data_IF_941363249833
#
_entry.id   IF_941363249833
#
_cell.length_a   1.000
_cell.length_b   1.000
_cell.length_c   1.000
_cell.angle_alpha   90.00
_cell.angle_beta   90.00
_cell.angle_gamma   90.00
#
_symmetry.space_group_name_H-M   'P 1'
#
loop_
_entity.id
_entity.type
_entity.pdbx_description
1 polymer ?
#
# COMPACT_ATOMS: atom_id res chain seq x y z
N UNK A 1 7.22 -16.46 -17.54
CA UNK A 1 8.43 -15.36 -16.93
C UNK A 1 9.24 -15.77 -15.56
N UNK A 2 10.41 -15.52 -14.87
CA UNK A 2 11.30 -15.91 -13.98
C UNK A 2 11.39 -14.75 -13.02
N UNK A 3 10.92 -14.34 -11.93
CA UNK A 3 11.48 -13.87 -10.80
C UNK A 3 13.02 -13.90 -10.06
N UNK A 4 13.25 -13.52 -9.86
CA UNK A 4 14.66 -13.38 -9.15
C UNK A 4 15.30 -12.32 -7.89
N UNK A 5 15.60 -12.42 -7.18
CA UNK A 5 15.37 -10.81 -5.55
C UNK A 5 17.12 -11.29 -4.96
N UNK A 6 17.59 -10.25 -5.24
CA UNK A 6 18.78 -10.26 -4.72
C UNK A 6 19.20 -8.83 -3.85
N UNK A 7 19.73 -8.80 -2.18
CA UNK A 7 20.23 -8.13 -1.25
C UNK A 7 21.32 -8.04 -1.78
N UNK A 8 21.38 -6.16 -2.37
CA UNK A 8 22.52 -5.68 -2.53
C UNK A 8 23.72 -5.62 -2.01
N UNK A 9 25.09 -5.77 -2.26
CA UNK A 9 25.75 -5.81 -1.33
C UNK A 9 27.19 -4.95 -2.16
N UNK A 10 27.48 -5.54 -3.45
CA UNK A 10 28.79 -4.59 -3.78
C UNK A 10 28.53 -5.25 -5.49
N UNK A 11 29.23 -4.09 -6.11
CA UNK A 11 29.01 -4.78 -7.97
C UNK A 11 29.57 -6.15 -7.88
N UNK A 12 30.55 -6.26 -7.42
CA UNK A 12 31.21 -7.99 -7.84
C UNK A 12 30.43 -9.17 -7.72
N UNK A 13 29.51 -8.76 -6.68
CA UNK A 13 28.26 -9.84 -5.57
C UNK A 13 27.54 -10.15 -6.47
N UNK A 14 26.98 -8.94 -7.32
CA UNK A 14 25.39 -8.83 -8.19
C UNK A 14 26.42 -9.36 -9.28
N UNK A 15 27.38 -8.87 -9.76
CA UNK A 15 27.59 -9.61 -11.33
C UNK A 15 27.66 -11.11 -11.25
N UNK A 16 28.48 -11.57 -9.81
CA UNK A 16 28.56 -13.06 -10.05
C UNK A 16 27.15 -13.75 -9.91
N UNK A 17 26.56 -13.21 -8.65
CA UNK A 17 24.80 -13.61 -8.52
C UNK A 17 24.00 -13.82 -10.44
N UNK A 18 24.09 -12.61 -10.91
CA UNK A 18 23.45 -12.24 -12.12
C UNK A 18 24.34 -13.22 -12.99
N UNK A 19 25.40 -13.69 -13.37
CA UNK A 19 25.92 -14.80 -14.44
C UNK A 19 25.59 -15.98 -13.66
N UNK A 20 25.88 -15.97 -12.28
CA UNK A 20 25.47 -17.74 -12.04
C UNK A 20 24.00 -18.23 -12.00
N UNK A 21 22.65 -16.47 -11.48
CA UNK A 21 21.35 -17.43 -12.25
C UNK A 21 20.79 -17.02 -13.82
N UNK A 22 21.68 -16.85 -14.73
CA UNK A 22 21.46 -16.54 -16.41
C UNK A 22 20.27 -15.23 -16.36
N UNK A 23 21.01 -14.62 -15.68
CA UNK A 23 20.19 -13.01 -15.23
C UNK A 23 20.91 -12.32 -17.20
N UNK A 24 20.14 -12.24 -17.84
CA UNK A 24 20.56 -11.52 -19.18
C UNK A 24 20.40 -10.02 -19.65
N UNK A 25 21.10 -9.56 -20.15
CA UNK A 25 20.35 -8.22 -20.46
C UNK A 25 19.77 -7.94 -21.69
N UNK A 26 18.56 -7.42 -21.64
CA UNK A 26 17.44 -7.81 -22.92
C UNK A 26 16.43 -6.80 -22.35
N UNK A 27 15.75 -6.35 -23.58
CA UNK A 27 14.58 -6.00 -23.49
C UNK A 27 13.43 -6.16 -22.55
N UNK A 28 13.37 -7.14 -22.38
CA UNK A 28 11.90 -8.15 -21.94
C UNK A 28 12.40 -7.93 -20.11
N UNK A 29 13.37 -7.85 -19.58
CA UNK A 29 14.31 -7.30 -17.74
C UNK A 29 13.47 -6.34 -17.23
N UNK A 30 12.97 -6.46 -16.54
CA UNK A 30 12.53 -5.48 -16.15
C UNK A 30 13.31 -5.59 -14.59
N UNK A 31 14.04 -4.54 -13.89
CA UNK A 31 14.99 -4.66 -12.64
C UNK A 31 14.06 -3.48 -11.93
N UNK A 32 13.60 -3.89 -10.82
CA UNK A 32 12.68 -3.25 -9.62
C UNK A 32 13.95 -2.56 -8.65
N UNK A 33 14.46 -1.82 -8.28
CA UNK A 33 15.07 -1.53 -7.56
C UNK A 33 14.20 -0.79 -5.93
N UNK A 34 14.30 -1.30 -5.08
CA UNK A 34 13.73 -1.33 -3.91
C UNK A 34 14.65 -0.53 -2.61
N UNK A 35 14.66 0.35 -2.17
CA UNK A 35 15.93 1.09 -1.38
C UNK A 35 15.55 1.62 -0.31
N UNK A 36 15.80 1.29 1.22
CA UNK A 36 15.50 1.82 2.35
C UNK A 36 16.75 3.68 2.51
N UNK A 37 17.55 3.41 1.70
CA UNK A 37 18.60 4.73 1.61
C UNK A 37 17.50 6.00 1.06
N UNK A 38 17.89 7.09 1.36
CA UNK A 38 17.33 8.03 0.45
C UNK A 38 18.59 8.85 0.24
N UNK A 39 19.72 8.36 0.01
CA UNK A 39 20.39 9.45 -0.03
C UNK A 39 20.83 9.28 -1.74
N UNK A 40 20.59 10.05 -2.49
CA UNK A 40 20.96 10.46 -3.79
C UNK A 40 21.82 10.09 -4.56
N UNK A 41 23.52 10.31 -4.31
CA UNK A 41 24.89 9.61 -4.17
C UNK A 41 25.04 8.09 -4.23
N UNK A 42 23.75 7.42 -3.70
CA UNK A 42 23.93 6.19 -3.30
C UNK A 42 22.78 5.17 -4.33
N UNK A 43 22.11 6.16 -4.94
CA UNK A 43 20.75 5.66 -5.99
C UNK A 43 21.73 5.86 -6.89
N UNK A 44 21.89 7.05 -7.77
CA UNK A 44 23.05 7.38 -8.62
C UNK A 44 24.42 5.88 -8.68
N UNK A 45 25.34 5.69 -7.82
CA UNK A 45 25.78 4.45 -8.00
C UNK A 45 25.06 3.22 -8.26
N UNK A 46 24.26 3.06 -7.75
CA UNK A 46 23.19 1.44 -8.07
C UNK A 46 22.77 1.63 -9.77
N UNK A 47 22.08 2.93 -10.08
CA UNK A 47 22.07 3.33 -11.38
C UNK A 47 22.98 2.95 -12.50
N UNK A 48 24.32 3.49 -11.98
CA UNK A 48 25.20 3.29 -12.92
C UNK A 48 26.30 2.10 -13.26
N UNK A 49 25.87 1.03 -11.81
CA UNK A 49 26.18 -0.28 -12.03
C UNK A 49 25.03 -1.06 -13.14
N UNK A 50 24.12 -0.90 -12.50
CA UNK A 50 22.83 -1.51 -13.32
C UNK A 50 22.99 -0.73 -14.62
N UNK A 51 22.98 0.23 -14.97
CA UNK A 51 23.16 0.80 -16.50
C UNK A 51 24.37 0.02 -16.84
N UNK A 52 25.80 -0.36 -16.17
CA UNK A 52 26.53 -0.61 -17.02
C UNK A 52 26.29 -2.03 -17.36
N UNK A 53 25.59 -2.83 -16.20
CA UNK A 53 25.26 -4.31 -16.58
C UNK A 53 24.07 -5.00 -17.71
N UNK A 54 23.15 -3.99 -17.48
CA UNK A 54 21.67 -3.94 -18.12
C UNK A 54 21.44 -3.08 -19.10
N UNK A 55 22.01 -2.71 -19.91
CA UNK A 55 22.01 -1.09 -20.61
C UNK A 55 20.41 -1.07 -21.84
N UNK A 56 20.06 -2.42 -21.94
CA UNK A 56 18.83 -2.66 -22.32
C UNK A 56 17.58 -2.98 -21.40
N UNK A 57 17.89 -3.14 -19.93
CA UNK A 57 16.64 -3.29 -19.45
C UNK A 57 15.72 -2.23 -18.90
N UNK A 58 14.26 -2.54 -18.83
CA UNK A 58 13.40 -1.47 -18.16
C UNK A 58 14.09 -1.73 -16.70
N UNK A 59 14.76 -0.44 -16.24
CA UNK A 59 14.73 -0.20 -14.66
C UNK A 59 13.64 0.80 -14.05
N UNK A 60 12.97 0.66 -13.18
CA UNK A 60 12.65 1.34 -11.98
C UNK A 60 12.54 1.42 -10.78
N UNK A 61 12.67 2.24 -10.14
CA UNK A 61 13.15 2.08 -8.40
C UNK A 61 12.48 3.04 -7.86
N UNK A 62 12.44 2.85 -6.36
CA UNK A 62 11.70 3.83 -5.31
C UNK A 62 12.26 3.90 -3.83
N UNK A 63 12.03 4.44 -3.14
CA UNK A 63 12.55 4.45 -1.67
C UNK A 63 11.51 4.07 -0.95
N UNK A 64 12.13 3.36 0.22
CA UNK A 64 10.68 2.32 0.86
C UNK A 64 11.00 2.68 2.15
N UNK A 65 9.80 2.27 2.67
CA UNK A 65 10.04 2.09 4.03
C UNK A 65 10.04 0.71 4.59
N UNK A 66 11.57 0.33 4.14
CA UNK A 66 11.32 -1.42 4.31
C UNK A 66 11.33 -2.31 3.48
N UNK A 67 11.82 -3.21 2.52
CA UNK A 67 11.63 -4.06 1.30
C UNK A 67 11.08 -5.56 1.77
N UNK A 68 10.61 -6.21 0.99
CA UNK A 68 10.14 -7.58 1.16
C UNK A 68 11.23 -8.40 0.23
N UNK A 69 11.64 -9.77 0.38
CA UNK A 69 12.49 -10.47 -0.38
C UNK A 69 12.22 -11.80 0.07
N UNK A 70 11.54 -12.61 -0.56
CA UNK A 70 11.20 -14.17 -0.63
C UNK A 70 10.36 -14.89 1.21
N UNK A 71 9.35 -13.41 0.48
CA UNK A 71 8.51 -13.87 2.22
C UNK A 71 9.14 -12.86 3.65
N UNK A 72 10.25 -12.12 3.53
CA UNK A 72 10.68 -12.00 4.91
C UNK A 72 11.17 -10.28 4.47
N UNK A 73 11.07 -10.09 5.58
CA UNK A 73 11.33 -8.37 5.82
C UNK A 73 12.78 -7.89 5.98
N UNK A 74 13.46 -7.26 4.69
CA UNK A 74 14.55 -6.17 4.56
C UNK A 74 14.65 -5.05 5.47
N UNK A 75 15.65 -5.37 6.33
CA UNK A 75 15.79 -3.81 7.29
C UNK A 75 15.96 -2.73 6.09
N UNK A 76 15.85 -1.76 7.24
CA UNK A 76 15.29 -0.09 6.44
C UNK A 76 16.64 0.21 5.35
N UNK A 77 17.97 0.26 5.92
CA UNK A 77 18.84 0.66 4.88
C UNK A 77 19.46 -0.31 3.68
N UNK A 78 18.70 -1.25 3.88
CA UNK A 78 19.13 -2.28 2.64
C UNK A 78 18.66 -1.98 1.35
N UNK A 79 18.98 -2.52 0.38
CA UNK A 79 18.72 -2.12 -0.99
C UNK A 79 18.08 -4.06 -1.29
N UNK A 80 16.78 -4.06 -2.01
CA UNK A 80 16.37 -5.43 -3.07
C UNK A 80 16.65 -5.00 -4.32
N UNK A 81 17.30 -5.97 -4.94
CA UNK A 81 17.28 -5.87 -6.63
C UNK A 81 15.81 -7.08 -7.08
N UNK A 82 15.42 -6.68 -7.88
CA UNK A 82 13.99 -7.23 -8.54
C UNK A 82 14.09 -7.50 -9.35
N UNK A 83 14.81 -8.92 -10.30
CA UNK A 83 14.74 -9.29 -11.52
C UNK A 83 14.30 -10.05 -12.07
N UNK A 84 12.65 -9.67 -12.69
CA UNK A 84 11.88 -9.83 -13.82
C UNK A 84 11.89 -10.38 -14.95
N UNK A 85 12.22 -11.91 -15.26
CA UNK A 85 13.06 -11.59 -17.05
C UNK A 85 11.40 -11.92 -17.55
N UNK A 86 10.80 -11.38 -18.54
CA UNK A 86 9.89 -12.23 -19.28
C UNK A 86 9.73 -12.75 -20.53
N UNK A 87 9.51 -13.29 -20.83
CA UNK A 87 9.05 -14.15 -22.48
C UNK A 87 8.53 -13.65 -23.39
N UNK A 88 7.33 -13.44 -23.38
CA UNK A 88 6.55 -12.68 -24.38
C UNK A 88 5.69 -11.48 -24.22
N UNK A 89 6.24 -10.61 -23.05
CA UNK A 89 5.77 -9.61 -22.53
C UNK A 89 6.70 -8.51 -22.86
N UNK A 90 6.32 -7.25 -24.11
CA UNK A 90 6.29 -5.89 -24.09
C UNK A 90 6.32 -4.91 -23.10
N UNK A 91 7.51 -4.73 -22.36
CA UNK A 91 7.84 -3.35 -21.11
C UNK A 91 8.09 -1.92 -21.81
N UNK A 92 7.41 -1.27 -21.32
CA UNK A 92 7.40 -0.09 -21.66
C UNK A 92 7.61 1.05 -20.19
N UNK A 93 8.53 1.88 -19.92
CA UNK A 93 8.75 2.83 -18.81
C UNK A 93 8.53 4.19 -19.01
N UNK A 94 8.44 5.18 -18.16
CA UNK A 94 8.35 6.30 -18.30
C UNK A 94 8.58 7.02 -16.78
N UNK A 95 9.26 8.10 -16.43
CA UNK A 95 9.42 8.69 -15.49
C UNK A 95 8.77 10.48 -15.89
N UNK A 96 7.75 10.96 -14.66
CA UNK A 96 7.45 12.33 -15.06
C UNK A 96 7.40 12.56 -13.70
N UNK A 97 7.82 13.95 -13.90
CA UNK A 97 7.58 14.88 -12.41
C UNK A 97 6.65 15.74 -12.20
N UNK A 98 5.70 15.76 -10.87
CA UNK A 98 4.52 16.67 -11.03
C UNK A 98 4.79 18.07 -11.54
N UNK A 99 3.68 18.78 -11.67
CA UNK A 99 3.79 20.21 -12.28
C UNK A 99 2.70 20.62 -11.85
N UNK A 100 3.03 21.29 -10.01
CA UNK A 100 2.12 21.63 -9.33
C UNK A 100 1.30 20.74 -8.72
N UNK A 101 0.46 21.18 -7.96
CA UNK A 101 -0.87 19.61 -7.21
C UNK A 101 -1.52 19.23 -8.66
N UNK A 102 -0.93 18.81 -9.54
CA UNK A 102 -1.49 18.35 -10.96
C UNK A 102 -1.39 16.93 -10.82
N UNK A 103 -1.60 16.22 -9.76
CA UNK A 103 -1.36 14.91 -9.82
C UNK A 103 -2.10 13.87 -11.35
N UNK A 104 -3.41 13.95 -11.02
CA UNK A 104 -4.00 13.58 -12.12
C UNK A 104 -3.59 14.14 -13.41
N UNK A 105 -3.00 15.20 -13.77
CA UNK A 105 -2.69 15.30 -15.17
C UNK A 105 -1.20 14.06 -15.13
N UNK A 106 -0.29 14.02 -14.57
CA UNK A 106 1.16 13.19 -14.41
C UNK A 106 0.19 12.21 -14.74
N UNK A 107 -0.37 11.63 -13.89
CA UNK A 107 -1.16 10.22 -13.77
C UNK A 107 -1.38 9.79 -14.99
N UNK A 108 -2.07 10.67 -16.11
CA UNK A 108 -2.80 10.20 -17.06
C UNK A 108 -1.94 10.98 -18.22
N UNK A 109 -0.37 11.35 -18.39
CA UNK A 109 0.81 11.28 -19.28
C UNK A 109 1.68 10.42 -19.06
N UNK A 110 1.54 9.86 -17.82
CA UNK A 110 2.24 8.63 -17.58
C UNK A 110 2.02 7.43 -18.34
N UNK A 111 0.15 7.29 -18.03
CA UNK A 111 -0.50 6.59 -18.93
C UNK A 111 -0.68 6.48 -20.20
N UNK A 112 -0.27 7.87 -21.08
CA UNK A 112 -0.41 8.17 -22.31
C UNK A 112 0.78 7.57 -22.79
N UNK A 113 2.55 7.52 -21.97
CA UNK A 113 3.22 7.13 -23.04
C UNK A 113 3.84 5.61 -22.55
N UNK A 114 2.88 4.69 -21.90
CA UNK A 114 2.85 3.65 -21.79
C UNK A 114 2.28 2.81 -22.20
N UNK A 115 1.14 2.81 -22.22
CA UNK A 115 -0.22 2.00 -22.34
C UNK A 115 -0.16 2.08 -23.90
N UNK A 116 -0.23 0.99 -24.50
CA UNK A 116 -0.34 0.40 -25.78
C UNK A 116 -1.76 -0.87 -25.83
N UNK A 117 -2.09 -0.47 -27.01
CA UNK A 117 -2.52 -2.07 -27.57
C UNK A 117 -2.34 -3.38 -26.66
N UNK A 118 -3.00 -3.69 -25.76
CA UNK A 118 -2.74 -5.13 -25.34
C UNK A 118 -2.21 -4.96 -24.14
N UNK A 119 -2.02 -3.99 -23.29
CA UNK A 119 -1.71 -3.38 -21.74
C UNK A 119 -2.43 -4.27 -21.21
N UNK A 120 -1.88 -4.87 -20.41
CA UNK A 120 -2.47 -5.39 -19.08
C UNK A 120 -2.27 -5.13 -17.89
N UNK A 121 -1.42 -5.14 -17.68
CA UNK A 121 -0.63 -3.97 -16.25
C UNK A 121 0.29 -2.86 -16.07
N UNK A 122 0.11 -2.38 -15.16
CA UNK A 122 0.83 -1.27 -14.83
C UNK A 122 1.64 -1.53 -13.65
N UNK A 123 2.81 -1.64 -13.62
CA UNK A 123 3.19 -1.30 -11.98
C UNK A 123 3.82 0.03 -11.85
N UNK A 124 3.59 0.63 -10.69
CA UNK A 124 3.49 2.46 -10.61
C UNK A 124 4.50 2.43 -9.41
N UNK A 125 4.98 3.66 -9.13
CA UNK A 125 5.73 3.81 -7.89
C UNK A 125 5.73 5.89 -8.02
N UNK A 126 5.23 6.38 -6.85
CA UNK A 126 5.05 7.65 -6.99
C UNK A 126 6.06 7.88 -5.76
N UNK A 127 6.06 9.44 -5.66
CA UNK A 127 6.80 10.09 -4.15
C UNK A 127 5.39 9.96 -3.00
N UNK A 128 5.77 9.39 -2.05
CA UNK A 128 5.00 9.30 -1.09
C UNK A 128 5.02 10.41 -0.24
N UNK A 129 5.17 11.83 0.04
CA UNK A 129 4.63 12.22 0.58
C UNK A 129 3.90 14.10 -0.23
N UNK A 130 3.94 13.93 -1.68
CA UNK A 130 3.44 14.96 -2.22
C UNK A 130 2.99 14.78 -2.98
N UNK A 131 2.65 13.22 -3.36
CA UNK A 131 1.49 12.88 -4.38
C UNK A 131 0.37 12.99 -3.56
N UNK A 132 -0.87 13.04 -4.08
CA UNK A 132 -2.19 13.11 -3.97
C UNK A 132 -2.68 11.65 -4.56
N UNK A 133 -2.21 10.42 -3.89
CA UNK A 133 -2.68 9.12 -4.63
C UNK A 133 -3.83 8.30 -5.20
N UNK A 134 -4.96 8.82 -4.81
CA UNK A 134 -6.63 8.97 -5.21
C UNK A 134 -6.71 10.01 -6.24
N UNK A 135 -5.70 11.49 -6.78
CA UNK A 135 -6.03 11.91 -7.98
C UNK A 135 -4.99 11.57 -8.34
N UNK A 136 -4.21 11.00 -8.45
CA UNK A 136 -2.96 10.30 -9.42
C UNK A 136 -3.05 9.04 -10.32
N UNK A 137 -3.91 7.86 -9.24
CA UNK A 137 -4.78 6.59 -10.06
C UNK A 137 -5.63 7.15 -10.46
N UNK A 138 -6.68 8.21 -10.35
CA UNK A 138 -7.57 8.37 -11.57
C UNK A 138 -6.90 8.86 -13.08
N UNK A 139 -5.55 9.49 -12.47
CA UNK A 139 -5.33 9.78 -14.11
C UNK A 139 -4.34 8.87 -14.86
N UNK A 140 -3.98 7.50 -13.67
CA UNK A 140 -3.29 6.74 -14.75
C UNK A 140 -4.39 5.80 -15.50
N UNK A 141 -5.95 5.34 -14.69
CA UNK A 141 -6.63 4.94 -15.21
C UNK A 141 -7.75 5.51 -16.17
N UNK A 142 -7.30 6.81 -16.30
CA UNK A 142 -8.40 7.40 -17.94
C UNK A 142 -8.18 7.38 -18.27
N UNK A 143 -6.62 6.73 -19.11
CA UNK A 143 -6.58 6.14 -20.77
C UNK A 143 -7.06 4.62 -20.70
N UNK A 144 -7.02 3.82 -20.03
CA UNK A 144 -7.80 2.44 -20.33
C UNK A 144 -8.18 1.60 -18.60
N UNK A 145 -9.41 1.98 -18.36
CA UNK A 145 -10.01 1.11 -17.45
C UNK A 145 -9.81 0.06 -16.93
N UNK A 146 -8.92 -0.73 -18.11
CA UNK A 146 -9.39 -2.41 -17.95
C UNK A 146 -7.94 -2.73 -17.22
N UNK A 147 -6.69 -1.86 -17.86
CA UNK A 147 -5.47 -2.07 -17.23
C UNK A 147 -5.48 -2.00 -15.74
N UNK A 148 -4.82 -3.13 -15.07
CA UNK A 148 -4.67 -3.23 -13.85
C UNK A 148 -3.69 -2.48 -13.53
N UNK A 149 -3.67 -1.85 -12.34
CA UNK A 149 -2.78 -0.81 -11.73
C UNK A 149 -2.04 -1.30 -10.41
N UNK A 150 -0.97 -1.82 -10.65
CA UNK A 150 -0.57 -1.86 -9.06
C UNK A 150 0.79 -1.28 -8.65
N UNK A 151 1.17 -1.12 -7.38
CA UNK A 151 2.42 -0.70 -6.78
C UNK A 151 2.23 0.16 -5.56
N UNK A 152 2.79 1.31 -5.46
CA UNK A 152 2.52 2.04 -4.19
C UNK A 152 3.39 3.24 -4.06
N UNK A 153 3.27 4.32 -3.09
CA UNK A 153 4.02 5.11 -2.54
C UNK A 153 5.32 5.09 -2.09
N UNK A 154 6.23 5.81 -2.28
CA UNK A 154 7.77 5.81 -1.79
C UNK A 154 7.28 6.16 -0.19
N UNK A 155 8.43 5.57 0.13
CA UNK A 155 8.60 5.44 1.66
C UNK A 155 10.14 6.18 2.56
N UNK A 156 10.09 6.60 3.79
CA UNK A 156 11.31 6.98 4.09
C UNK A 156 11.27 6.89 5.35
N UNK A 157 11.35 5.29 6.08
CA UNK A 157 11.65 4.86 7.20
C UNK A 157 10.34 6.20 8.07
N UNK A 158 9.55 6.08 7.40
CA UNK A 158 8.12 7.18 8.27
C UNK A 158 8.49 8.11 8.40
N UNK A 159 9.67 8.89 8.13
CA UNK A 159 9.69 10.35 8.56
C UNK A 159 9.41 11.29 8.11
N UNK A 160 8.65 11.28 7.19
CA UNK A 160 8.31 12.12 6.04
C UNK A 160 8.90 13.55 6.20
N UNK A 161 10.40 13.24 5.25
CA UNK A 161 10.81 14.07 5.10
C UNK A 161 10.89 14.48 3.57
N UNK A 162 11.91 12.71 3.26
CA UNK A 162 12.01 13.44 1.40
C UNK A 162 11.26 11.30 0.65
N UNK A 163 10.98 11.69 -0.29
CA UNK A 163 11.06 10.43 -1.07
C UNK A 163 11.08 10.54 -2.09
N UNK A 164 12.21 9.25 -2.97
CA UNK A 164 12.25 9.38 -4.34
C UNK A 164 11.76 8.09 -5.35
N UNK A 165 11.42 8.42 -6.28
CA UNK A 165 11.30 7.26 -7.52
C UNK A 165 12.31 8.14 -8.56
N UNK A 166 12.92 6.63 -9.13
CA UNK A 166 13.43 6.94 -10.16
C UNK A 166 13.43 5.93 -11.18
N UNK A 167 14.07 6.17 -12.26
CA UNK A 167 14.10 5.27 -13.26
C UNK A 167 16.06 4.75 -13.55
N UNK A 168 16.52 4.55 -15.12
CA UNK A 168 17.99 4.21 -15.52
C UNK A 168 18.50 5.74 -15.60
N UNK A 169 17.90 6.83 -15.88
CA UNK A 169 18.59 8.10 -15.96
C UNK A 169 18.12 9.38 -14.87
N UNK A 170 17.14 9.08 -14.51
CA UNK A 170 16.23 9.93 -13.60
C UNK A 170 15.94 10.07 -11.97
N UNK A 171 16.41 10.98 -11.30
CA UNK A 171 15.64 10.91 -10.05
C UNK A 171 14.91 11.92 -9.40
N UNK A 172 13.36 11.53 -8.66
CA UNK A 172 12.85 12.71 -8.55
C UNK A 172 12.27 12.68 -7.52
N UNK A 173 11.59 13.50 -6.80
CA UNK A 173 11.03 13.70 -5.26
C UNK A 173 10.07 14.41 -5.44
N UNK A 174 9.10 14.38 -6.01
CA UNK A 174 8.03 15.15 -6.89
C UNK A 174 7.59 14.23 -8.02
N UNK A 175 6.61 12.97 -7.90
CA UNK A 175 6.34 12.66 -9.26
C UNK A 175 6.51 11.38 -8.77
N UNK A 176 6.55 10.01 -10.26
CA UNK A 176 5.99 9.40 -10.38
C UNK A 176 6.98 8.37 -11.46
N UNK A 177 7.10 6.87 -11.10
CA UNK A 177 7.60 6.13 -12.08
C UNK A 177 6.94 5.17 -12.85
N UNK A 178 6.56 4.90 -13.84
CA UNK A 178 5.83 3.70 -14.71
C UNK A 178 6.27 2.61 -15.25
N UNK A 179 5.83 1.45 -15.36
CA UNK A 179 5.96 0.23 -16.33
C UNK A 179 4.98 -0.66 -16.28
N UNK A 180 4.66 -0.57 -17.76
CA UNK A 180 2.91 -1.50 -18.34
C UNK A 180 4.12 -2.74 -18.65
N UNK A 181 3.18 -3.47 -18.33
CA UNK A 181 3.67 -5.14 -18.84
C UNK A 181 2.30 -5.40 -19.88
N UNK A 182 2.69 -5.58 -21.42
CA UNK A 182 1.99 -5.50 -22.76
C UNK A 182 1.74 -7.24 -23.41
N UNK A 183 1.12 -7.93 -22.62
CA UNK A 183 0.90 -9.34 -23.19
C UNK A 183 -0.93 -9.44 -23.26
N UNK A 184 -1.13 -10.27 -23.65
CA UNK A 184 -2.76 -10.61 -23.75
C UNK A 184 -2.93 -11.55 -23.54
N UNK A 185 -1.74 -12.60 -22.87
CA UNK A 185 -2.19 -13.85 -22.34
C UNK A 185 -1.85 -13.51 -21.54
N UNK A 186 -1.24 -12.81 -20.50
CA UNK A 186 -0.68 -12.67 -19.36
C UNK A 186 -1.33 -13.05 -18.47
N UNK A 187 -1.44 -14.03 -17.30
CA UNK A 187 -2.27 -14.15 -16.08
C UNK A 187 -1.98 -13.22 -15.46
N UNK A 188 -2.82 -12.44 -14.20
CA UNK A 188 -2.76 -11.74 -13.61
C UNK A 188 -4.16 -12.13 -12.56
N UNK A 189 -3.56 -11.66 -11.23
CA UNK A 189 -4.35 -11.75 -10.29
C UNK A 189 -3.85 -10.66 -9.13
N UNK A 190 -4.78 -10.17 -8.63
CA UNK A 190 -4.92 -8.90 -7.66
C UNK A 190 -5.62 -9.61 -6.14
N UNK A 191 -4.99 -9.24 -5.30
CA UNK A 191 -5.83 -9.55 -3.76
C UNK A 191 -5.27 -8.66 -2.93
N UNK A 192 -6.12 -8.06 -1.74
CA UNK A 192 -6.00 -7.36 -0.54
C UNK A 192 -6.22 -7.95 0.51
N UNK A 193 -5.26 -7.62 1.36
CA UNK A 193 -5.89 -7.72 2.80
C UNK A 193 -5.87 -6.40 3.43
N UNK A 194 -6.89 -6.52 4.24
CA UNK A 194 -7.43 -5.13 5.26
C UNK A 194 -7.86 -5.46 6.20
N UNK A 195 -8.64 -6.12 6.58
CA UNK A 195 -8.67 -6.72 8.02
C UNK A 195 -8.94 -6.21 9.64
N UNK A 196 -9.36 -4.44 9.47
CA UNK A 196 -9.63 -3.84 9.98
C UNK A 196 -11.35 -3.83 10.46
N UNK A 197 -11.70 -3.60 11.79
CA UNK A 197 -12.91 -4.37 12.15
C UNK A 197 -13.62 -2.87 12.89
N UNK A 198 -14.96 -2.17 11.83
CA UNK A 198 -14.88 -1.21 11.84
C UNK A 198 -15.90 -0.84 13.13
N UNK A 199 -15.96 -0.16 14.24
CA UNK A 199 -16.55 0.16 16.14
C UNK A 199 -16.92 1.25 15.89
N UNK A 200 -17.63 1.01 16.31
CA UNK A 200 -18.37 2.51 17.30
C UNK A 200 -19.25 3.03 16.46
N UNK A 201 -20.15 4.39 16.52
CA UNK A 201 -21.71 5.06 15.52
C UNK A 201 -20.53 5.45 14.39
N UNK A 202 -21.74 5.39 13.29
CA UNK A 202 -21.25 5.86 12.29
C UNK A 202 -21.61 7.38 12.34
N UNK A 203 -20.59 7.78 11.70
CA UNK A 203 -20.42 9.49 11.54
C UNK A 203 -20.21 10.03 10.22
N UNK A 204 -20.56 10.89 9.47
CA UNK A 204 -20.59 11.55 8.81
C UNK A 204 -19.38 12.49 8.56
N UNK A 205 -19.12 12.69 7.58
CA UNK A 205 -17.53 13.97 7.04
C UNK A 205 -18.56 15.23 6.66
N UNK A 206 -18.89 15.58 7.31
CA UNK A 206 -19.43 16.83 7.04
C UNK A 206 -18.41 18.44 6.11
N UNK A 207 -17.19 18.08 6.58
CA UNK A 207 -16.48 19.33 5.75
C UNK A 207 -15.23 18.94 5.37
N UNK A 208 -15.00 18.49 4.30
CA UNK A 208 -13.48 17.90 3.76
C UNK A 208 -13.16 18.57 2.39
N UNK A 209 -11.83 18.96 1.89
CA UNK A 209 -11.55 19.38 0.78
C UNK A 209 -10.27 18.19 0.18
N UNK A 210 -10.86 17.31 -0.58
CA UNK A 210 -9.94 15.81 -0.74
C UNK A 210 -9.50 14.97 0.28
N UNK A 211 -8.04 14.97 1.02
CA UNK A 211 -7.50 14.48 2.07
C UNK A 211 -7.61 14.96 3.12
N UNK A 212 -7.75 16.67 3.35
CA UNK A 212 -8.36 17.40 4.02
C UNK A 212 -9.40 17.38 5.16
N UNK A 213 -9.47 16.86 6.16
CA UNK A 213 -10.78 16.86 6.44
C UNK A 213 -10.97 18.09 8.10
N UNK A 214 -12.24 18.79 7.86
CA UNK A 214 -12.45 19.67 8.60
C UNK A 214 -13.25 19.51 10.03
N UNK A 215 -14.77 18.63 9.73
CA UNK A 215 -15.63 18.52 10.44
C UNK A 215 -16.28 17.36 10.47
N UNK A 216 -16.41 16.23 11.33
CA UNK A 216 -17.08 15.01 11.57
C UNK A 216 -18.51 15.57 12.13
N UNK A 217 -19.91 14.80 11.88
CA UNK A 217 -20.97 15.66 12.67
C UNK A 217 -20.85 16.81 12.67
N UNK A 218 -20.67 17.85 12.32
CA UNK A 218 -20.81 19.54 12.15
C UNK A 218 -19.95 19.94 13.24
N UNK A 219 -19.15 18.73 13.69
CA UNK A 219 -18.05 19.22 14.72
C UNK A 219 -16.77 19.25 14.34
N UNK A 220 -15.53 19.92 14.87
CA UNK A 220 -14.13 19.70 14.19
C UNK A 220 -13.53 18.09 14.60
N UNK A 221 -13.08 18.14 13.29
CA UNK A 221 -12.62 17.26 13.79
C UNK A 221 -11.67 16.31 15.06
N UNK A 222 -10.63 17.33 15.16
CA UNK A 222 -10.09 17.14 16.80
C UNK A 222 -11.19 16.50 17.68
N UNK A 223 -12.06 17.44 18.06
CA UNK A 223 -12.51 17.26 19.22
C UNK A 223 -13.80 15.91 19.07
N UNK A 224 -13.97 15.39 17.51
CA UNK A 224 -14.32 13.85 17.59
C UNK A 224 -13.40 12.88 17.76
N UNK A 225 -12.08 13.19 17.90
CA UNK A 225 -10.91 12.68 17.91
C UNK A 225 -10.90 12.22 19.37
N UNK A 226 -10.80 13.63 19.97
CA UNK A 226 -10.86 14.12 21.65
C UNK A 226 -11.76 13.14 22.44
N UNK A 227 -12.95 13.10 21.84
CA UNK A 227 -13.95 12.76 22.65
C UNK A 227 -14.32 11.20 22.77
N UNK A 228 -13.86 10.43 21.16
CA UNK A 228 -13.61 9.08 21.52
C UNK A 228 -12.48 8.38 22.04
N UNK A 229 -11.63 8.94 21.47
CA UNK A 229 -10.44 8.11 21.57
C UNK A 229 -9.78 8.89 22.86
N UNK A 230 -9.86 10.03 23.32
CA UNK A 230 -9.74 10.40 24.47
C UNK A 230 -8.13 11.84 24.09
N UNK A 231 -8.50 12.87 25.07
CA UNK A 231 -7.62 14.24 24.54
C UNK A 231 -5.99 13.40 24.20
N UNK A 232 -5.66 13.15 24.94
CA UNK A 232 -4.06 12.56 25.08
C UNK A 232 -3.82 11.49 23.62
N UNK A 233 -4.59 10.50 23.35
CA UNK A 233 -4.29 10.37 21.77
C UNK A 233 -4.30 11.11 20.64
N UNK A 234 -5.30 12.27 20.76
CA UNK A 234 -5.87 13.03 19.91
C UNK A 234 -4.79 14.32 19.29
N UNK A 235 -3.60 14.73 20.34
CA UNK A 235 -2.66 14.64 20.15
C UNK A 235 -1.51 14.49 19.84
N UNK A 236 -1.52 13.08 19.75
CA UNK A 236 -0.49 12.42 19.56
C UNK A 236 -0.47 11.31 18.13
N UNK A 237 -1.83 11.47 17.40
CA UNK A 237 -1.95 11.35 16.62
C UNK A 237 -1.43 11.14 15.30
N UNK A 238 0.12 11.16 15.39
CA UNK A 238 1.10 11.40 13.97
C UNK A 238 1.04 9.80 13.33
N UNK A 239 1.23 9.82 12.34
CA UNK A 239 1.62 8.44 11.15
C UNK A 239 1.32 7.32 11.77
N UNK A 240 0.02 7.14 11.87
CA UNK A 240 -0.84 5.56 11.73
C UNK A 240 -0.79 4.71 12.25
N UNK A 241 0.40 5.02 13.71
CA UNK A 241 1.03 4.01 14.73
C UNK A 241 -0.24 3.66 15.99
N UNK A 242 -1.32 4.36 15.95
CA UNK A 242 -2.16 3.98 16.89
C UNK A 242 -3.19 2.70 16.50
N UNK A 243 -3.09 2.16 15.17
CA UNK A 243 -3.85 0.86 14.89
C UNK A 243 -5.43 1.45 14.55
N UNK A 244 -5.59 2.60 14.64
CA UNK A 244 -7.30 3.54 14.63
C UNK A 244 -7.43 3.67 13.66
N UNK A 245 -7.71 3.58 12.15
CA UNK A 245 -7.58 4.16 11.16
C UNK A 245 -9.43 4.96 11.13
N UNK A 246 -9.59 5.76 10.25
CA UNK A 246 -10.98 5.92 9.66
C UNK A 246 -11.36 4.88 8.66
N UNK A 247 -12.47 4.23 8.70
CA UNK A 247 -13.14 3.15 7.71
C UNK A 247 -14.39 3.89 7.15
N UNK A 248 -14.29 3.16 5.79
CA UNK A 248 -15.81 3.46 5.02
C UNK A 248 -15.51 2.51 3.81
N UNK A 249 -16.56 2.58 3.37
CA UNK A 249 -17.07 1.71 1.77
C UNK A 249 -17.34 2.90 0.79
N UNK A 250 -15.87 2.67 -0.31
CA UNK A 250 -15.76 3.24 -1.36
C UNK A 250 -15.75 2.07 -2.56
N UNK A 251 -16.33 2.02 -3.27
CA UNK A 251 -16.59 1.40 -4.44
C UNK A 251 -16.89 -0.64 -4.35
N UNK A 252 -17.21 -0.74 -2.81
CA UNK A 252 -17.18 -2.44 -2.65
C UNK A 252 -16.32 -2.92 -2.00
N UNK A 253 -15.24 -1.51 -1.32
CA UNK A 253 -13.83 -1.98 -0.88
C UNK A 253 -13.88 -1.19 0.22
N UNK A 254 -13.88 -2.20 1.64
CA UNK A 254 -13.45 -1.28 2.86
C UNK A 254 -12.43 -0.69 3.11
N UNK A 255 -12.05 0.74 3.04
CA UNK A 255 -11.08 1.53 2.89
C UNK A 255 -10.57 2.07 4.10
N UNK A 256 -9.01 2.05 4.84
CA UNK A 256 -8.70 2.55 5.91
C UNK A 256 -8.24 4.40 5.71
N UNK A 257 -8.32 5.15 6.83
CA UNK A 257 -7.54 5.91 6.22
C UNK A 257 -6.91 6.71 7.52
N UNK A 258 -5.58 6.31 7.96
CA UNK A 258 -4.60 7.18 8.66
C UNK A 258 -4.48 8.42 8.72
N UNK A 259 -4.57 8.90 10.15
CA UNK A 259 -3.76 10.62 9.88
C UNK A 259 -3.12 11.13 9.39
N UNK A 260 -2.55 11.37 9.03
CA UNK A 260 -0.87 11.76 8.65
C UNK A 260 -0.58 13.03 9.27
N UNK A 261 -1.40 14.13 9.43
CA UNK A 261 -0.88 15.19 10.27
C UNK A 261 -1.96 16.04 10.30
N UNK A 262 -2.10 16.74 12.11
CA UNK A 262 -2.28 17.68 12.64
C UNK A 262 -2.33 19.29 12.13
N UNK A 263 -3.07 19.81 12.02
CA UNK A 263 -3.02 21.44 11.34
C UNK A 263 -3.29 22.23 12.31
N UNK A 264 -3.25 23.37 12.56
CA UNK A 264 -2.57 24.17 13.74
C UNK A 264 -4.22 24.84 13.99
N UNK A 265 -5.15 24.46 13.05
CA UNK A 265 -6.47 24.92 13.58
C UNK A 265 -7.38 23.92 13.77
N UNK A 266 -6.57 22.79 14.40
CA UNK A 266 -7.56 21.32 14.52
C UNK A 266 -8.13 20.22 14.12
N UNK A 267 -7.51 20.61 12.02
CA UNK A 267 -8.14 20.38 10.78
C UNK A 267 -7.11 18.83 11.09
N UNK A 268 -7.55 17.58 10.13
CA UNK A 268 -6.44 16.16 9.78
C UNK A 268 -6.22 16.34 8.19
N UNK A 269 -5.31 16.00 8.40
CA UNK A 269 -4.68 15.77 6.74
C UNK A 269 -4.70 14.11 6.75
N UNK A 270 -5.46 13.06 5.83
CA UNK A 270 -5.64 11.91 6.20
C UNK A 270 -4.86 11.61 4.97
N UNK A 271 -4.43 10.26 5.01
CA UNK A 271 -3.59 9.31 3.66
C UNK A 271 -4.62 9.29 2.99
N UNK A 272 -5.07 9.84 1.72
CA UNK A 272 -6.24 9.74 1.20
C UNK A 272 -7.25 10.60 0.92
N UNK A 273 -8.29 10.86 -0.15
CA UNK A 273 -9.41 11.31 -0.03
C UNK A 273 -10.19 10.69 0.37
N UNK A 274 -11.14 11.88 1.54
CA UNK A 274 -12.32 11.68 2.22
C UNK A 274 -13.51 12.51 1.27
N UNK A 275 -14.47 11.87 1.26
CA UNK A 275 -15.76 12.78 0.54
C UNK A 275 -16.68 13.70 1.53
N UNK A 276 -17.08 14.76 0.87
CA UNK A 276 -18.15 14.98 2.29
C UNK A 276 -19.42 13.89 1.98
N UNK A 277 -20.28 13.78 2.87
CA UNK A 277 -21.02 13.48 2.78
C UNK A 277 -20.52 11.65 3.46
N UNK A 278 -19.41 11.11 3.04
CA UNK A 278 -18.60 10.20 3.74
C UNK A 278 -19.64 9.53 4.95
N UNK A 279 -19.95 8.15 4.83
CA UNK A 279 -20.32 7.50 6.42
C UNK A 279 -19.10 7.08 6.61
N UNK A 280 -18.50 7.45 7.93
CA UNK A 280 -17.25 6.70 8.40
C UNK A 280 -17.19 6.19 10.06
N UNK A 281 -16.65 5.05 9.98
CA UNK A 281 -16.19 4.66 11.58
C UNK A 281 -14.99 4.40 11.97
N UNK A 282 -14.61 4.66 13.23
CA UNK A 282 -13.13 4.04 13.53
C UNK A 282 -12.74 2.70 13.45
N UNK A 283 -11.76 2.67 12.93
CA UNK A 283 -11.37 0.89 12.88
C UNK A 283 -10.37 0.28 13.63
N UNK A 284 -10.40 -1.00 14.52
CA UNK A 284 -9.87 -1.75 15.27
C UNK A 284 -8.96 -2.60 14.29
N UNK A 285 -7.47 -2.65 14.84
CA UNK A 285 -6.65 -4.18 14.32
C UNK A 285 -7.03 -5.00 15.42
N UNK A 286 -7.16 -6.57 14.36
CA UNK A 286 -6.97 -7.57 15.78
C UNK A 286 -6.01 -8.58 15.08
N UNK A 287 -4.51 -8.84 15.55
CA UNK A 287 -3.79 -9.70 14.86
C UNK A 287 -3.90 -10.30 14.40
N UNK A 288 -4.20 -11.63 15.08
CA UNK A 288 -4.53 -13.04 15.18
C UNK A 288 -5.79 -12.80 13.82
N UNK A 289 -7.25 -12.11 13.74
CA UNK A 289 -7.84 -12.52 13.03
C UNK A 289 -7.49 -11.47 11.48
N UNK A 290 -6.84 -10.81 11.92
CA UNK A 290 -5.69 -10.15 10.40
C UNK A 290 -4.70 -11.63 9.59
N UNK A 291 -4.05 -11.63 10.49
CA UNK A 291 -3.36 -12.77 10.09
C UNK A 291 -3.80 -14.39 10.14
N UNK A 292 -4.72 -14.65 10.22
CA UNK A 292 -5.88 -15.47 9.93
C UNK A 292 -6.86 -15.48 8.36
N UNK A 293 -7.51 -14.36 8.45
CA UNK A 293 -7.93 -13.79 7.31
C UNK A 293 -7.49 -13.77 5.84
N UNK A 294 -5.76 -12.79 6.50
CA UNK A 294 -4.92 -12.34 5.17
C UNK A 294 -4.55 -14.22 4.74
N UNK A 295 -4.50 -15.14 5.19
CA UNK A 295 -3.78 -16.38 4.68
C UNK A 295 -5.44 -17.36 4.37
N UNK A 296 -6.58 -16.80 4.80
CA UNK A 296 -7.63 -17.36 4.26
C UNK A 296 -7.63 -17.27 2.61
N UNK A 297 -7.72 -15.43 2.44
CA UNK A 297 -7.61 -14.57 1.47
C UNK A 297 -6.96 -15.36 0.12
N UNK A 298 -5.20 -15.49 0.31
CA UNK A 298 -4.33 -15.47 -0.42
C UNK A 298 -4.69 -17.67 -0.85
N UNK A 299 -5.51 -18.25 -0.04
CA UNK A 299 -5.28 -19.41 -0.47
C UNK A 299 -6.24 -20.17 -2.01
N UNK A 300 -6.92 -19.35 -2.55
CA UNK A 300 -7.08 -19.76 -4.18
C UNK A 300 -5.65 -19.79 -5.07
N UNK A 301 -5.33 -18.67 -4.69
CA UNK A 301 -3.93 -18.60 -5.39
C UNK A 301 -3.03 -19.82 -5.58
N UNK A 302 -3.20 -21.08 -4.56
CA UNK A 302 -2.47 -21.88 -4.71
C UNK A 302 -2.60 -22.74 -5.91
N UNK A 303 -3.93 -22.73 -6.20
CA UNK A 303 -4.33 -22.86 -7.62
C UNK A 303 -4.40 -22.67 -8.83
N UNK A 304 -3.78 -21.59 -8.80
CA UNK A 304 -3.56 -20.50 -9.56
C UNK A 304 -1.88 -20.55 -10.46
N UNK A 305 -1.69 -20.76 -11.73
CA UNK A 305 -0.74 -20.26 -12.17
C UNK A 305 -0.27 -19.45 -12.20
N UNK A 306 1.04 -19.10 -11.21
CA UNK A 306 1.74 -17.73 -10.51
C UNK A 306 3.02 -18.34 -10.43
N UNK A 307 3.80 -17.65 -11.20
CA UNK A 307 4.97 -17.33 -11.31
C UNK A 307 6.33 -16.31 -10.27
N UNK A 308 5.35 -15.32 -10.30
CA UNK A 308 6.01 -14.20 -9.78
C UNK A 308 4.35 -13.10 -8.62
N UNK A 309 5.37 -12.38 -7.43
CA UNK A 309 4.40 -12.18 -6.63
C UNK A 309 5.43 -10.67 -6.46
N UNK A 310 4.00 -9.58 -6.71
CA UNK A 310 4.80 -8.38 -6.20
C UNK A 310 3.89 -7.77 -4.43
N UNK A 311 4.20 -7.21 -3.34
CA UNK A 311 3.35 -7.17 -2.56
C UNK A 311 3.60 -5.91 -1.96
N UNK A 312 2.91 -5.00 -1.98
CA UNK A 312 2.84 -3.50 -1.62
C UNK A 312 2.11 -3.62 -0.30
N UNK A 313 3.05 -3.36 0.94
CA UNK A 313 2.06 -3.27 2.18
C UNK A 313 1.76 -1.94 2.89
N UNK A 314 1.33 -1.31 3.53
CA UNK A 314 1.45 -0.22 4.48
C UNK A 314 2.15 -0.49 5.71
N UNK A 315 3.10 0.67 5.36
CA UNK A 315 3.77 1.42 6.76
C UNK A 315 3.26 1.04 7.87
N UNK A 316 2.10 1.90 8.01
CA UNK A 316 1.35 1.75 9.07
C UNK A 316 0.99 0.42 9.95
N UNK A 317 0.56 -0.85 8.46
CA UNK A 317 -0.33 -2.15 9.06
C UNK A 317 1.31 -2.63 9.70
N UNK A 318 2.51 -2.77 9.00
CA UNK A 318 3.78 -3.16 9.51
C UNK A 318 3.87 -3.25 10.74
N UNK A 319 3.85 -1.38 10.94
CA UNK A 319 3.99 -0.78 12.62
C UNK A 319 3.04 -1.31 13.70
N UNK A 320 1.98 -1.98 12.94
CA UNK A 320 0.75 -2.58 13.82
C UNK A 320 0.72 -3.86 14.32
N UNK A 321 1.18 -4.75 12.70
CA UNK A 321 1.57 -6.17 13.26
C UNK A 321 3.19 -6.66 14.43
N UNK A 322 4.01 -5.21 13.36
CA UNK A 322 5.05 -5.39 14.17
C UNK A 322 6.10 -7.12 13.34
N UNK A 323 7.28 -7.52 14.02
CA UNK A 323 7.44 -9.01 13.45
C UNK A 323 6.18 -9.85 13.06
N UNK A 324 5.19 -9.98 13.63
CA UNK A 324 4.00 -10.87 13.15
C UNK A 324 3.99 -10.57 11.57
N UNK A 325 4.11 -9.29 10.81
CA UNK A 325 3.74 -9.12 9.43
C UNK A 325 4.54 -10.26 8.16
N UNK A 326 5.72 -11.05 9.13
CA UNK A 326 6.29 -12.15 8.22
C UNK A 326 5.05 -13.47 8.34
N UNK A 327 4.20 -13.49 8.88
CA UNK A 327 3.42 -14.45 8.71
C UNK A 327 2.09 -14.24 7.95
N UNK A 328 2.21 -12.80 6.98
CA UNK A 328 1.16 -12.74 5.93
C UNK A 328 2.06 -13.07 5.02
N UNK A 329 3.25 -12.78 4.91
CA UNK A 329 4.25 -12.41 3.54
C UNK A 329 5.25 -13.83 3.18
N UNK A 330 5.47 -14.61 3.72
CA UNK A 330 6.04 -16.01 4.22
C UNK A 330 5.00 -17.23 3.07
N UNK A 331 3.76 -17.04 3.39
CA UNK A 331 3.02 -17.48 2.56
C UNK A 331 2.88 -17.38 1.22
N UNK A 332 2.94 -16.49 0.93
CA UNK A 332 3.50 -15.88 -0.31
C UNK A 332 4.29 -16.11 -1.10
N UNK A 333 5.42 -16.47 -0.80
CA UNK A 333 6.73 -16.81 -0.79
C UNK A 333 6.67 -18.48 -1.08
N UNK A 334 5.49 -19.38 -0.16
CA UNK A 334 5.71 -20.20 -1.08
C UNK A 334 5.08 -20.41 -1.99
N UNK A 335 3.94 -19.66 -2.39
CA UNK A 335 3.45 -19.94 -3.92
C UNK A 335 4.40 -19.45 -4.94
N UNK A 336 4.82 -18.29 -4.83
CA UNK A 336 5.89 -18.35 -6.23
C UNK A 336 7.04 -17.35 -5.36
N UNK A 337 8.20 -16.72 -6.34
CA UNK A 337 9.30 -15.65 -5.85
C UNK A 337 8.43 -14.14 -5.59
N UNK A 338 8.48 -13.95 -4.58
CA UNK A 338 7.74 -13.04 -3.61
C UNK A 338 8.96 -11.48 -3.71
N UNK A 339 8.43 -10.52 -3.89
CA UNK A 339 9.18 -9.01 -3.52
C UNK A 339 8.16 -7.97 -3.71
N UNK A 340 9.14 -6.69 -3.30
CA UNK A 340 7.89 -5.35 -2.68
C UNK A 340 8.75 -4.71 -1.71
N UNK A 341 7.43 -3.76 -1.05
CA UNK A 341 8.25 -3.12 0.00
C UNK A 341 7.52 -2.21 0.67
N UNK A 342 6.94 -1.55 2.00
CA UNK A 342 6.42 -0.90 2.85
C UNK A 342 6.30 0.11 2.34
N UNK A 343 4.85 0.44 1.94
CA UNK A 343 4.69 1.93 1.11
C UNK A 343 3.68 2.97 2.00
N UNK A 344 3.97 4.10 1.74
CA UNK A 344 3.37 5.33 2.38
C UNK A 344 1.61 5.09 1.86
N UNK A 345 1.19 3.98 0.77
CA UNK A 345 0.10 3.55 0.19
C UNK A 345 -0.05 3.00 -0.54
N UNK A 346 -0.95 2.09 -0.93
CA UNK A 346 -1.02 0.89 -1.93
C UNK A 346 -1.88 1.13 -3.19
N UNK A 347 -1.49 0.85 -4.17
CA UNK A 347 -2.37 1.22 -5.52
C UNK A 347 -2.56 -0.37 -6.32
N UNK A 348 -4.22 -0.34 -5.89
CA UNK A 348 -4.98 -1.38 -5.64
C UNK A 348 -6.08 -1.36 -6.82
N UNK A 349 -6.14 -3.03 -7.76
CA UNK A 349 -7.02 -3.03 -8.58
C UNK A 349 -8.26 -4.00 -8.44
N UNK A 350 -9.24 -4.00 -8.42
CA UNK A 350 -10.32 -4.88 -8.63
C UNK A 350 -11.84 -4.63 -9.33
N UNK A 351 -12.12 -5.54 -10.01
CA UNK A 351 -13.62 -5.00 -10.32
C UNK A 351 -13.72 -3.98 -11.09
N UNK A 352 -12.73 -3.70 -12.38
CA UNK A 352 -13.33 -2.63 -13.45
C UNK A 352 -12.23 -1.32 -12.69
N UNK A 353 -12.07 -1.51 -11.16
CA UNK A 353 -11.50 0.62 -10.54
C UNK A 353 -10.00 0.30 -9.54
N UNK A 354 -9.96 1.11 -10.24
CA UNK A 354 -8.20 1.41 -9.41
C UNK A 354 -8.62 2.35 -7.75
N UNK A 355 -8.13 1.44 -6.88
CA UNK A 355 -8.18 2.70 -5.96
C UNK A 355 -7.04 2.83 -4.90
N UNK A 356 -6.98 3.63 -4.20
CA UNK A 356 -5.68 3.83 -3.73
C UNK A 356 -6.47 3.25 -2.27
N UNK A 357 -4.88 2.67 -1.41
CA UNK A 357 -5.49 2.19 0.09
C UNK A 357 -4.68 2.54 1.68
N UNK A 358 -4.79 2.39 1.99
CA UNK A 358 -3.84 2.55 3.33
C UNK A 358 -3.83 1.60 4.09
N UNK A 359 -3.29 1.08 4.75
CA UNK A 359 -3.75 0.39 6.13
C UNK A 359 -3.36 -1.12 5.39
N UNK A 360 -3.14 -1.44 4.45
CA UNK A 360 -3.45 -2.82 3.68
C UNK A 360 -2.08 -3.50 3.35
N UNK A 361 -2.44 -4.54 3.03
CA UNK A 361 -1.34 -5.98 1.94
C UNK A 361 -2.07 -5.91 0.57
N UNK A 362 -1.71 -5.09 -0.40
CA UNK A 362 -2.14 -5.57 -1.35
C UNK A 362 -1.13 -6.20 -2.78
N UNK A 363 -1.25 -7.25 -3.29
CA UNK A 363 -0.56 -8.22 -4.16
C UNK A 363 -0.87 -8.22 -5.35
N UNK A 364 -0.02 -8.25 -6.42
CA UNK A 364 -0.62 -8.48 -8.18
C UNK A 364 0.96 -9.85 -7.98
N UNK A 365 0.02 -10.69 -8.44
CA UNK A 365 0.63 -12.51 -9.37
C UNK A 365 0.53 -12.18 -10.67
N UNK A 366 1.44 -12.81 -11.27
CA UNK A 366 1.96 -12.85 -12.62
C UNK A 366 2.50 -14.10 -12.88
N UNK A 367 1.63 -14.47 -14.29
CA UNK A 367 2.14 -16.00 -14.87
C UNK A 367 2.23 -15.51 -16.18
N UNK A 368 3.39 -15.55 -17.41
CA UNK A 368 3.18 -15.82 -18.54
C UNK A 368 3.01 -17.31 -19.09
N UNK A 369 2.88 -18.54 -18.01
CA UNK A 369 2.31 -19.54 -18.17
C UNK A 369 0.87 -20.01 -17.40
N UNK A 370 0.18 -20.62 -18.75
CA UNK A 370 -1.00 -21.21 -18.11
C UNK A 370 -1.52 -22.50 -17.26
N UNK A 371 -0.41 -22.92 -17.42
CA UNK A 371 0.04 -24.29 -16.67
C UNK A 371 0.36 -24.29 -15.05
N UNK A 372 -0.28 -24.43 -13.83
CA UNK A 372 -0.08 -24.59 -12.71
C UNK A 372 0.91 -25.79 -12.24
N UNK A 373 2.54 -25.10 -11.98
CA UNK A 373 3.72 -26.11 -11.45
C UNK A 373 3.85 -26.22 -10.21
N UNK A 374 2.65 -25.62 -9.49
CA UNK A 374 2.88 -25.29 -8.00
C UNK A 374 2.92 -26.88 -7.07
N UNK A 375 3.00 -26.93 -6.10
CA UNK A 375 3.07 -27.87 -5.15
C UNK A 375 1.74 -27.92 -4.55
N UNK A 376 1.68 -29.21 -4.13
CA UNK A 376 -0.09 -28.86 -2.83
C UNK A 376 0.45 -28.07 -1.58
N UNK A 377 -0.45 -27.46 -1.60
CA UNK A 377 -0.53 -26.18 -0.02
C UNK A 377 0.12 -27.37 1.49
N UNK A 378 0.72 -26.60 1.31
CA UNK A 378 1.07 -27.65 3.03
C UNK A 378 1.13 -26.53 4.34
N UNK A 379 0.48 -27.38 4.87
CA UNK A 379 -0.13 -25.99 6.24
C UNK A 379 0.43 -26.30 7.15
N UNK A 380 1.98 -25.52 7.47
CA UNK A 380 2.88 -25.69 8.20
C UNK A 380 3.70 -24.29 8.32
N UNK A 381 2.83 -23.24 9.07
CA UNK A 381 3.15 -22.19 9.42
C UNK A 381 3.26 -22.16 11.11
N UNK A 382 4.02 -22.21 12.05
CA UNK A 382 3.78 -22.10 13.45
C UNK A 382 3.09 -20.31 13.73
N UNK A 383 2.76 -19.56 13.60
CA UNK A 383 2.24 -18.77 13.57
C UNK A 383 2.64 -17.80 14.87
N UNK A 384 3.64 -17.04 14.26
CA UNK A 384 4.83 -16.08 15.63
C UNK A 384 3.57 -15.55 16.85
N UNK A 385 4.41 -15.46 17.80
CA UNK A 385 3.27 -15.30 18.92
C UNK A 385 3.03 -13.88 18.84
N UNK A 386 1.57 -13.48 19.04
CA UNK A 386 0.94 -11.74 19.48
C UNK A 386 1.95 -11.25 19.66
N UNK A 387 2.11 -9.73 19.43
CA UNK A 387 2.57 -8.61 20.62
C UNK A 387 1.91 -8.55 21.11
N UNK A 388 2.38 -7.89 23.02
CA UNK A 388 1.57 -7.30 23.76
C UNK A 388 0.63 -6.01 23.03
N UNK A 389 -0.98 -5.65 22.82
CA UNK A 389 -1.31 -4.80 22.72
C UNK A 389 -0.87 -3.35 23.15
N UNK A 390 -0.41 -2.01 22.63
CA UNK A 390 0.24 -1.35 22.95
C UNK A 390 -0.98 -0.34 23.56
N UNK A 391 -0.85 0.12 24.84
CA UNK A 391 -1.30 0.52 26.08
C UNK A 391 -1.94 1.79 25.76
N UNK A 392 -1.65 2.36 24.89
CA UNK A 392 -2.42 3.32 23.76
C UNK A 392 -3.38 3.18 23.01
N UNK A 393 -4.12 2.37 22.58
CA UNK A 393 -4.62 1.45 21.63
C UNK A 393 -5.75 0.91 22.75
N UNK A 394 -5.60 0.68 24.11
CA UNK A 394 -6.13 -0.16 25.34
C UNK A 394 -7.13 1.58 25.96
N UNK A 395 -5.74 1.86 26.41
CA UNK A 395 -6.66 3.21 26.49
C UNK A 395 -8.04 3.81 25.02
N UNK A 396 -8.01 4.13 23.98
CA UNK A 396 -8.43 4.45 23.43
C UNK A 396 -10.01 3.77 22.89
N UNK A 397 -9.84 2.75 23.89
CA UNK A 397 -10.80 1.17 23.03
C UNK A 397 -11.51 1.57 24.47
N UNK A 398 -10.86 1.98 25.92
CA UNK A 398 -11.87 2.09 26.85
C UNK A 398 -12.51 3.46 26.69
N UNK A 399 -11.81 4.46 26.37
CA UNK A 399 -12.46 5.90 25.79
C UNK A 399 -13.58 5.75 24.72
N UNK A 400 -13.48 4.72 24.03
CA UNK A 400 -14.30 4.73 22.76
C UNK A 400 -15.52 4.30 23.24
N UNK A 401 -15.50 2.99 24.03
CA UNK A 401 -16.71 2.17 24.64
C UNK A 401 -17.40 2.85 25.71
N UNK A 402 -16.89 3.77 26.49
CA UNK A 402 -17.26 5.15 27.48
C UNK A 402 -18.18 5.68 26.87
N UNK A 403 -17.34 6.25 26.09
CA UNK A 403 -18.46 7.31 25.15
C UNK A 403 -19.42 7.18 24.57
N UNK A 404 -19.78 6.24 23.63
CA UNK A 404 -20.94 5.10 23.11
C UNK A 404 -21.40 4.46 24.20
N UNK A 405 -21.00 4.10 25.33
CA UNK A 405 -22.10 3.21 26.27
C UNK A 405 -22.97 4.43 26.81
N UNK A 406 -22.59 5.91 27.09
CA UNK A 406 -22.90 7.12 27.46
C UNK A 406 -23.98 7.80 27.01
N UNK A 407 -23.33 7.84 25.39
CA UNK A 407 -24.54 7.84 24.25
C UNK A 407 -25.49 7.07 24.49
N UNK A 408 -25.68 5.76 24.54
CA UNK A 408 -26.71 4.87 24.77
C UNK A 408 -27.55 4.80 25.74
N UNK A 409 -27.01 5.50 27.05
CA UNK A 409 -27.90 5.74 28.35
C UNK A 409 -28.31 6.83 27.94
N UNK A 410 -27.77 7.88 27.37
CA UNK A 410 -28.73 8.96 26.92
C UNK A 410 -30.00 8.88 26.31
N UNK A 411 -29.27 8.05 25.37
CA UNK A 411 -30.68 7.97 24.13
C UNK A 411 -31.92 7.15 24.84
N UNK A 412 -30.97 6.20 25.71
CA UNK A 412 -32.51 5.46 26.22
C UNK A 412 -33.21 6.01 27.74
N UNK A 413 -32.55 7.07 27.98
CA UNK A 413 -33.62 7.52 28.99
C UNK A 413 -34.59 8.61 28.04
N UNK A 414 -34.05 9.39 27.45
CA UNK A 414 -34.96 10.40 26.11
C UNK A 414 -35.81 9.25 25.71
N UNK A 415 -36.10 8.56 24.85
CA UNK A 415 -36.80 7.57 24.55
C UNK A 415 -37.83 6.86 25.79
N UNK A 416 -37.66 6.61 26.95
CA UNK A 416 -38.37 6.29 27.88
C UNK A 416 -39.09 8.16 28.09
N UNK A 417 -38.96 8.98 28.36
CA UNK A 417 -39.05 10.29 28.73
C UNK A 417 -40.38 10.20 27.53
N UNK A 418 -39.70 10.16 26.31
CA UNK A 418 -41.00 10.14 25.20
C UNK A 418 -42.13 9.25 25.18
N UNK A 419 -41.85 8.38 25.57
CA UNK A 419 -42.81 6.75 25.56
C UNK A 419 -43.87 7.52 26.95
N UNK A 420 -43.21 7.81 28.14
CA UNK A 420 -44.09 7.94 28.78
C UNK A 420 -45.07 9.23 29.20
N UNK A 421 -44.17 10.23 27.74
CA UNK A 421 -45.16 11.62 27.36
C UNK A 421 -46.36 11.29 26.61
N UNK A 422 -46.11 9.99 25.74
CA UNK A 422 -47.19 8.96 24.73
C UNK A 422 -47.78 8.26 25.85
N UNK A 423 -48.15 8.23 26.93
CA UNK A 423 -48.50 7.01 27.32
C UNK A 423 -49.79 7.88 28.62
N UNK A 424 -49.63 9.01 28.86
CA UNK A 424 -50.21 9.61 29.77
C UNK A 424 -51.39 10.40 28.93
#
# INVERSE_FOLDING_TARGET
>A
MTTLTKLFTTEHELTKYCSSNNIYNNKSLLIQVLTGTIEISFIQYIQSILNKLFPSAVIIGTTTNGSIMEGEVIADEQTVLVFSQFENSILRSHILKHTSNKHFTTGKLLAKEIVIPNTKVIISFSDGIKTNGDDYLAGLNSIDSSVIISGGMAGDHTRLIDTFVFDKQSIINNGAVAVSITNPDLIVHTNYSFNWIPIGKKMVITKSIKNHVYEIDNQPVHDIYAKYLGKGIAHHMKSGALGLPITFEKNGVLIGRAVVEIKNDGSFIFAGNIDEGTEVRFGIGNIDLMLKEGIENIKPLYNEPIESIFAYSCCGRHGFLGDAVENELKPLAQIASTAGFFTNGEFFYSENKTQFLNQTLTIIALSENKYNTQSEYIQNTELAKPMNMKSSLLLALANLTNSVTGELELLNSNLENVVNEKTK
#
